data_IF_046565475157
#
_entry.id   IF_046565475157
#
_cell.length_a   1.000
_cell.length_b   1.000
_cell.length_c   1.000
_cell.angle_alpha   90.00
_cell.angle_beta   90.00
_cell.angle_gamma   90.00
#
_symmetry.space_group_name_H-M   'P 1'
#
loop_
_entity.id
_entity.type
_entity.pdbx_description
1 polymer ?
#
# COMPACT_ATOMS: atom_id res chain seq x y z
N UNK A 1 7.00 -6.20 25.62
CA UNK A 1 6.64 -5.77 25.01
C UNK A 1 5.88 -5.83 23.09
N UNK A 2 6.99 -5.49 22.68
CA UNK A 2 6.72 -5.96 21.02
C UNK A 2 6.45 -6.96 20.89
N UNK A 3 6.60 -8.14 21.30
CA UNK A 3 6.15 -9.37 21.26
C UNK A 3 4.43 -9.13 20.96
N UNK A 4 4.37 -8.69 22.00
CA UNK A 4 2.68 -8.99 22.62
C UNK A 4 1.88 -8.44 21.78
N UNK A 5 1.98 -6.93 21.12
CA UNK A 5 1.38 -5.84 20.02
C UNK A 5 1.68 -6.37 18.85
N UNK A 6 2.82 -7.10 18.60
CA UNK A 6 2.49 -7.68 17.10
C UNK A 6 1.59 -8.86 16.96
N UNK A 7 1.55 -9.82 18.47
CA UNK A 7 0.54 -10.93 18.41
C UNK A 7 -0.33 -10.13 18.10
N UNK A 8 -0.94 -9.14 18.83
CA UNK A 8 -2.11 -8.62 18.70
C UNK A 8 -2.78 -8.02 17.50
N UNK A 9 -1.61 -7.59 16.13
CA UNK A 9 -2.21 -7.02 15.02
C UNK A 9 -2.38 -8.57 14.05
N UNK A 10 -1.41 -9.52 14.43
CA UNK A 10 -1.43 -10.42 13.67
C UNK A 10 -3.15 -11.68 14.14
N UNK A 11 -3.31 -11.43 14.80
CA UNK A 11 -5.19 -11.61 15.43
C UNK A 11 -6.41 -10.98 15.09
N UNK A 12 -5.81 -9.95 13.86
CA UNK A 12 -6.67 -9.40 13.45
C UNK A 12 -6.79 -9.64 11.93
N UNK A 13 -6.06 -10.01 11.19
CA UNK A 13 -6.10 -10.62 9.68
C UNK A 13 -6.17 -12.25 9.94
N UNK A 14 -6.93 -12.50 9.04
CA UNK A 14 -7.66 -14.02 8.71
C UNK A 14 -6.42 -14.67 8.24
N UNK A 15 -6.57 -15.97 8.34
CA UNK A 15 -4.99 -16.82 8.25
C UNK A 15 -4.11 -16.29 7.18
N UNK A 16 -2.77 -16.22 7.38
CA UNK A 16 -1.62 -15.61 6.38
C UNK A 16 -1.40 -16.90 5.06
N UNK A 17 -1.60 -18.17 5.62
CA UNK A 17 -1.12 -19.23 5.18
C UNK A 17 -2.12 -20.67 5.15
N UNK A 18 -2.25 -20.56 4.03
CA UNK A 18 -3.27 -21.83 3.61
C UNK A 18 -2.35 -23.23 4.00
N UNK A 19 -3.20 -24.14 4.74
CA UNK A 19 -2.65 -26.17 4.80
C UNK A 19 -1.53 -26.22 4.26
N UNK A 20 -1.57 -26.02 2.91
CA UNK A 20 -0.14 -26.70 2.24
C UNK A 20 1.09 -25.56 1.54
N UNK A 21 1.13 -24.69 2.64
CA UNK A 21 2.39 -23.74 3.08
C UNK A 21 2.17 -22.32 2.17
N UNK A 22 1.07 -22.09 1.22
CA UNK A 22 1.23 -21.12 -0.06
C UNK A 22 0.39 -20.16 1.02
N UNK A 23 1.08 -18.75 0.57
CA UNK A 23 0.69 -17.42 1.07
C UNK A 23 -0.93 -17.81 0.68
N UNK A 24 -1.87 -16.80 1.61
CA UNK A 24 -3.44 -16.37 1.33
C UNK A 24 -3.75 -15.43 0.59
N UNK A 25 -4.63 -15.36 -0.64
CA UNK A 25 -4.81 -14.39 -1.60
C UNK A 25 -5.92 -14.04 -1.22
N UNK A 26 -6.55 -14.00 -0.27
CA UNK A 26 -7.49 -13.08 0.59
C UNK A 26 -7.06 -13.17 2.07
N UNK A 27 -7.14 -11.50 2.77
CA UNK A 27 -7.15 -11.51 4.07
C UNK A 27 -8.31 -10.73 4.37
N UNK A 28 -9.25 -10.66 5.29
CA UNK A 28 -10.15 -10.05 5.83
C UNK A 28 -9.49 -9.17 6.63
N UNK A 29 -9.41 -8.04 7.17
CA UNK A 29 -8.91 -6.82 8.45
C UNK A 29 -10.11 -6.02 9.01
N UNK A 30 -10.82 -6.66 10.16
CA UNK A 30 -11.72 -5.95 11.18
C UNK A 30 -10.72 -4.74 11.87
N UNK A 31 -11.30 -3.87 12.16
CA UNK A 31 -10.76 -2.54 12.86
C UNK A 31 -11.74 -1.72 13.53
N UNK A 32 -11.98 -1.84 14.75
CA UNK A 32 -12.72 -1.25 15.36
C UNK A 32 -12.43 0.37 15.69
N UNK A 33 -13.59 1.28 15.86
CA UNK A 33 -13.39 2.50 15.94
C UNK A 33 -12.18 2.93 16.87
N UNK A 34 -11.32 3.95 16.74
CA UNK A 34 -10.13 4.23 17.74
C UNK A 34 -8.81 3.20 17.38
N UNK A 35 -9.48 1.71 16.74
CA UNK A 35 -8.08 0.88 17.05
C UNK A 35 -7.35 1.22 15.66
N UNK A 36 -6.11 1.11 15.38
CA UNK A 36 -5.01 0.80 14.25
C UNK A 36 -4.34 -0.66 14.00
N UNK A 37 -4.18 -0.61 12.89
CA UNK A 37 -3.44 -1.70 12.11
C UNK A 37 -2.09 -1.08 11.55
N UNK A 38 -1.23 -1.83 11.68
CA UNK A 38 0.22 -1.29 10.98
C UNK A 38 1.05 -2.63 10.80
N UNK A 39 1.45 -2.39 9.17
CA UNK A 39 2.48 -3.37 8.51
C UNK A 39 3.43 -2.80 7.94
N UNK A 40 4.99 -3.03 8.49
CA UNK A 40 6.37 -2.58 8.03
C UNK A 40 6.59 -2.74 6.27
N UNK A 41 5.78 -3.56 6.16
CA UNK A 41 6.17 -3.94 4.31
C UNK A 41 5.18 -4.89 4.16
N UNK A 42 4.33 -4.26 2.61
CA UNK A 42 3.70 -5.37 2.48
C UNK A 42 4.84 -6.21 1.67
N UNK A 43 4.35 -7.61 1.78
CA UNK A 43 5.03 -8.35 0.27
C UNK A 43 4.62 -8.30 -1.09
N UNK A 44 3.03 -8.51 -0.73
CA UNK A 44 2.80 -8.43 -2.14
C UNK A 44 1.98 -7.19 -2.50
N UNK A 45 1.54 -6.43 -3.94
CA UNK A 45 0.32 -5.44 -4.14
C UNK A 45 -0.40 -6.17 -3.59
N UNK A 46 -1.52 -5.48 -3.58
CA UNK A 46 -3.07 -5.60 -2.95
C UNK A 46 -3.90 -4.98 -3.27
N UNK A 47 -5.50 -5.09 -3.36
CA UNK A 47 -6.40 -4.58 -3.87
C UNK A 47 -7.12 -4.88 -2.46
N UNK A 48 -7.37 -2.93 -1.98
CA UNK A 48 -8.15 -2.93 -0.80
C UNK A 48 -9.53 -2.45 -0.73
N UNK A 49 -10.30 -3.28 -0.01
CA UNK A 49 -11.94 -3.00 -0.75
C UNK A 49 -12.02 -2.92 0.75
N UNK A 50 -13.03 -1.44 0.61
CA UNK A 50 -13.38 -0.90 2.24
C UNK A 50 -14.87 -1.67 2.35
N UNK A 51 -15.29 -2.66 2.40
CA UNK A 51 -16.80 -3.66 2.75
C UNK A 51 -17.73 -2.80 3.54
N UNK A 52 -17.36 -2.38 5.22
CA UNK A 52 -17.90 -1.54 5.53
C UNK A 52 -17.06 -0.89 6.36
N UNK A 53 -17.72 0.50 6.87
CA UNK A 53 -17.11 1.46 7.74
C UNK A 53 -16.28 2.60 7.04
N UNK A 54 -15.56 3.13 8.05
CA UNK A 54 -14.62 3.91 7.13
C UNK A 54 -12.75 4.49 8.26
N UNK A 55 -11.80 4.31 7.38
CA UNK A 55 -10.53 4.45 8.05
C UNK A 55 -10.00 5.41 7.73
N UNK A 56 -8.93 6.12 8.79
CA UNK A 56 -7.30 6.39 8.16
C UNK A 56 -6.72 5.97 7.76
N UNK A 57 -6.37 6.25 6.71
CA UNK A 57 -4.53 5.27 6.30
C UNK A 57 -3.79 6.02 5.52
N UNK A 58 -2.60 5.34 5.78
CA UNK A 58 -1.28 6.21 5.28
C UNK A 58 -0.37 4.97 4.54
N UNK A 59 -0.32 4.75 3.04
CA UNK A 59 0.60 4.21 2.53
C UNK A 59 0.91 4.25 1.39
N UNK A 60 2.32 4.04 1.10
CA UNK A 60 3.53 4.42 0.26
C UNK A 60 3.51 6.12 0.50
N UNK A 61 3.08 6.64 -0.62
CA UNK A 61 3.45 8.09 -0.52
C UNK A 61 2.22 9.33 0.41
N UNK A 62 0.92 8.48 0.10
CA UNK A 62 0.10 9.01 0.57
C UNK A 62 -0.73 8.87 2.28
N UNK A 63 -0.30 10.06 3.14
CA UNK A 63 -0.69 9.98 3.74
C UNK A 63 -1.99 10.79 4.85
N UNK A 64 -2.25 10.24 5.88
CA UNK A 64 -3.55 10.66 6.41
C UNK A 64 -4.88 10.80 5.33
N UNK A 65 -5.24 9.54 4.17
CA UNK A 65 -6.13 9.64 3.48
C UNK A 65 -7.29 8.66 4.32
N UNK A 66 -8.37 9.21 3.82
CA UNK A 66 -9.63 8.64 4.22
C UNK A 66 -10.53 7.70 2.97
N UNK A 67 -10.18 6.51 3.49
CA UNK A 67 -11.16 5.37 2.68
C UNK A 67 -12.58 4.93 3.39
N UNK A 68 -13.71 5.19 2.97
CA UNK A 68 -15.15 4.89 3.26
C UNK A 68 -15.82 3.51 2.39
N UNK A 69 -16.33 2.83 3.14
CA UNK A 69 -17.78 2.24 2.82
C UNK A 69 -17.55 2.37 1.49
N UNK A 70 -17.54 1.29 0.22
CA UNK A 70 -18.05 1.07 -1.15
C UNK A 70 -16.60 1.69 -1.96
N UNK A 71 -15.51 2.16 -1.26
CA UNK A 71 -14.45 2.40 -1.78
C UNK A 71 -13.41 1.25 -1.94
N UNK A 72 -12.44 0.91 -3.11
CA UNK A 72 -11.31 0.01 -3.53
C UNK A 72 -10.51 0.95 -3.89
N UNK A 73 -9.51 0.74 -3.60
CA UNK A 73 -7.72 1.06 -3.37
C UNK A 73 -6.28 0.23 -3.53
N UNK A 74 -5.57 0.24 -4.59
CA UNK A 74 -4.76 -0.41 -4.29
C UNK A 74 -3.35 -0.07 -3.20
N UNK A 75 -2.70 -0.90 -2.47
CA UNK A 75 -1.37 -0.90 -2.14
C UNK A 75 -0.44 -1.61 -2.58
N UNK A 76 0.85 -0.51 -2.38
CA UNK A 76 2.04 -1.61 -3.18
C UNK A 76 2.66 -2.19 -2.52
N UNK A 77 3.56 -3.36 -2.62
CA UNK A 77 4.27 -4.29 -2.58
C UNK A 77 5.55 -3.61 -2.20
N UNK A 78 6.13 -3.49 -0.94
CA UNK A 78 7.22 -2.15 -0.69
C UNK A 78 6.52 -1.65 0.33
N UNK A 79 5.74 -1.29 -0.07
CA UNK A 79 4.78 0.08 1.12
C UNK A 79 4.40 -0.84 2.58
N UNK A 80 4.43 0.72 3.27
CA UNK A 80 4.35 0.49 4.74
C UNK A 80 2.87 1.00 4.77
N UNK A 81 1.66 0.43 5.79
CA UNK A 81 0.80 0.43 5.64
C UNK A 81 0.35 1.24 7.50
N UNK A 82 -0.18 1.93 7.21
CA UNK A 82 -0.71 2.30 8.76
C UNK A 82 -2.34 2.33 8.30
N UNK A 83 -3.43 2.38 9.12
CA UNK A 83 -4.72 1.95 8.74
C UNK A 83 -5.67 2.55 10.31
N UNK A 84 -6.02 3.69 10.82
CA UNK A 84 -6.84 3.73 11.99
C UNK A 84 -8.49 3.57 11.37
N UNK A 85 -9.40 2.79 12.67
CA UNK A 85 -10.67 2.99 12.30
C UNK A 85 -10.91 4.32 12.89
N UNK A 86 -12.22 5.25 11.91
CA UNK A 86 -13.06 6.20 12.13
C UNK A 86 -14.44 6.05 12.59
N UNK A 87 -14.83 4.78 12.22
CA UNK A 87 -15.74 3.74 12.49
C UNK A 87 -15.46 2.31 12.64
N UNK A 88 -16.12 1.63 13.12
CA UNK A 88 -16.09 -0.06 12.84
C UNK A 88 -15.71 -0.38 11.03
N UNK A 89 -15.03 -0.70 10.88
CA UNK A 89 -14.80 -0.96 9.47
C UNK A 89 -14.29 -2.55 9.48
N UNK A 90 -14.76 -3.07 8.28
CA UNK A 90 -14.12 -3.98 7.54
C UNK A 90 -13.82 -3.73 6.02
N UNK A 91 -12.56 -4.81 6.19
CA UNK A 91 -11.51 -4.60 4.77
C UNK A 91 -11.34 -5.71 3.83
N UNK A 92 -11.41 -6.08 2.80
CA UNK A 92 -11.40 -7.16 2.30
C UNK A 92 -10.04 -6.63 1.21
N UNK A 93 -8.77 -7.80 1.66
CA UNK A 93 -7.66 -7.55 0.91
C UNK A 93 -7.40 -8.80 0.31
N UNK A 94 -7.24 -7.91 -1.12
CA UNK A 94 -6.81 -9.70 -2.75
C UNK A 94 -5.76 -9.23 -3.08
N UNK A 95 -4.51 -10.04 -2.87
CA UNK A 95 -3.10 -10.18 -3.14
C UNK A 95 -3.07 -10.35 -4.79
N UNK A 96 -2.14 -9.54 -5.58
CA UNK A 96 -2.63 -9.47 -6.93
C UNK A 96 -0.78 -9.42 -7.44
N UNK A 97 -0.38 -9.91 -8.28
CA UNK A 97 0.61 -9.81 -8.78
C UNK A 97 0.86 -9.20 -10.64
N UNK A 98 1.79 -8.57 -11.08
CA UNK A 98 1.63 -7.73 -12.13
C UNK A 98 1.71 -8.67 -13.40
N UNK A 99 1.34 -10.01 -13.15
CA UNK A 99 1.57 -11.10 -14.34
C UNK A 99 0.20 -11.44 -14.39
N UNK A 100 -0.71 -10.67 -13.64
CA UNK A 100 -2.19 -11.42 -13.90
C UNK A 100 -3.13 -10.28 -15.02
N UNK A 101 -3.58 -10.84 -15.86
CA UNK A 101 -3.75 -10.59 -17.23
C UNK A 101 -5.25 -9.60 -17.02
N UNK A 102 -5.34 -8.64 -16.96
CA UNK A 102 -6.39 -7.89 -17.32
C UNK A 102 -7.25 -8.48 -18.81
N UNK A 103 -6.60 -8.86 -19.69
CA UNK A 103 -6.94 -9.43 -20.77
C UNK A 103 -5.48 -9.90 -21.56
N UNK A 104 -6.21 -10.91 -22.51
CA UNK A 104 -5.35 -10.83 -23.76
C UNK A 104 -5.01 -9.88 -24.23
N UNK A 105 -3.70 -9.51 -23.77
CA UNK A 105 -2.68 -8.81 -24.64
C UNK A 105 -2.73 -6.91 -23.92
N UNK A 106 -3.75 -7.40 -22.70
CA UNK A 106 -3.64 -6.17 -21.44
C UNK A 106 -3.05 -7.00 -19.89
N UNK A 107 -1.97 -6.79 -19.75
CA UNK A 107 -1.46 -7.12 -18.32
C UNK A 107 -1.82 -5.59 -17.40
N UNK A 108 -1.75 -5.70 -16.15
CA UNK A 108 -1.90 -4.84 -15.49
C UNK A 108 -0.66 -3.43 -15.82
N UNK A 109 0.53 -4.37 -16.69
CA UNK A 109 1.86 -3.43 -17.22
C UNK A 109 1.61 -2.78 -18.60
N UNK A 110 0.58 -3.34 -19.40
CA UNK A 110 0.28 -2.77 -20.97
C UNK A 110 -0.41 -2.15 -21.01
N UNK A 111 -1.19 -1.82 -20.35
CA UNK A 111 -2.00 -1.00 -20.35
C UNK A 111 -1.98 0.42 -20.85
N UNK A 112 -0.94 0.76 -20.69
CA UNK A 112 -0.60 2.61 -20.32
C UNK A 112 0.14 3.08 -21.75
N UNK A 113 0.14 2.59 -22.88
CA UNK A 113 0.83 3.14 -24.59
C UNK A 113 0.07 4.61 -24.07
N UNK A 114 -0.86 5.37 -24.17
CA UNK A 114 -1.93 6.49 -24.25
C UNK A 114 -1.94 7.15 -22.93
N UNK A 115 -1.79 6.74 -21.93
CA UNK A 115 -2.07 7.61 -20.67
C UNK A 115 -1.17 8.56 -20.03
N UNK A 116 -1.47 9.91 -20.20
CA UNK A 116 -0.48 11.10 -19.82
C UNK A 116 -0.68 10.99 -18.31
N UNK A 117 0.81 10.42 -17.75
CA UNK A 117 0.59 10.37 -16.27
C UNK A 117 0.53 11.69 -15.98
N UNK A 118 -0.18 11.84 -14.38
CA UNK A 118 -0.34 13.59 -14.28
C UNK A 118 0.73 13.32 -13.20
N UNK A 119 1.44 14.99 -13.28
CA UNK A 119 2.93 15.34 -12.52
C UNK A 119 2.84 14.97 -11.32
N UNK A 120 3.88 14.68 -10.32
CA UNK A 120 3.63 14.96 -8.99
C UNK A 120 2.85 15.83 -8.42
N UNK A 121 3.23 17.20 -8.45
CA UNK A 121 2.42 18.08 -8.07
C UNK A 121 0.61 17.65 -8.17
N UNK A 122 0.05 17.16 -9.56
CA UNK A 122 -1.37 16.53 -9.50
C UNK A 122 -1.39 15.48 -9.04
N UNK A 123 -0.64 14.78 -8.53
CA UNK A 123 -0.71 13.47 -7.91
C UNK A 123 -0.66 13.87 -6.54
N UNK A 124 -0.47 14.73 -5.87
CA UNK A 124 -0.17 14.64 -4.36
C UNK A 124 -1.85 15.78 -4.46
N UNK A 125 -1.61 16.27 -4.92
CA UNK A 125 -3.41 17.20 -4.86
C UNK A 125 -4.55 16.47 -5.32
N UNK A 126 -4.28 15.02 -5.95
CA UNK A 126 -5.65 14.36 -6.35
C UNK A 126 -5.38 13.37 -5.03
N UNK A 127 -4.76 12.69 -4.35
CA UNK A 127 -4.92 11.85 -3.09
C UNK A 127 -4.61 10.64 -3.49
N UNK A 128 -4.84 9.46 -2.83
CA UNK A 128 -5.09 8.34 -2.80
C UNK A 128 -5.82 7.75 -4.28
N UNK A 129 -5.10 6.64 -5.32
CA UNK A 129 -6.54 6.49 -6.35
C UNK A 129 -7.49 5.67 -5.85
N UNK A 130 -8.45 5.99 -6.24
CA UNK A 130 -9.74 5.20 -5.29
C UNK A 130 -10.81 5.14 -6.12
N UNK A 131 -11.53 3.81 -6.33
CA UNK A 131 -12.77 3.91 -7.06
C UNK A 131 -13.87 3.65 -6.53
N UNK A 132 -15.05 3.67 -6.69
CA UNK A 132 -16.51 3.27 -6.13
C UNK A 132 -16.79 1.63 -6.64
N UNK A 133 -16.93 0.81 -6.02
CA UNK A 133 -17.16 -0.32 -5.47
C UNK A 133 -18.64 -0.67 -6.70
N UNK A 134 -18.48 -1.12 -7.77
CA UNK A 134 -20.27 -1.12 -8.18
C UNK A 134 -20.66 -2.57 -7.23
N UNK A 135 -22.52 -2.00 -7.60
CA UNK A 135 -23.20 -3.30 -6.57
C UNK A 135 -23.05 -4.56 -6.94
N UNK A 136 -22.60 -5.09 -8.30
CA UNK A 136 -21.97 -6.60 -8.50
C UNK A 136 -20.92 -6.90 -7.69
N UNK A 137 -19.92 -6.01 -7.89
CA UNK A 137 -18.86 -6.60 -7.58
C UNK A 137 -19.33 -6.36 -5.81
N UNK A 138 -19.46 -5.98 -4.94
CA UNK A 138 -20.04 -5.11 -3.85
C UNK A 138 -20.45 -6.95 -2.98
N UNK A 139 -21.34 -7.74 -3.83
CA UNK A 139 -22.36 -8.85 -3.38
C UNK A 139 -20.98 -9.87 -4.04
N UNK A 140 -20.38 -9.82 -4.68
CA UNK A 140 -19.27 -11.51 -4.83
C UNK A 140 -18.37 -10.72 -3.47
N UNK A 141 -17.43 -9.73 -3.50
CA UNK A 141 -16.97 -9.02 -2.18
C UNK A 141 -17.34 -9.93 -0.67
N UNK A 142 -18.67 -8.90 -0.42
CA UNK A 142 -19.10 -10.20 0.80
C UNK A 142 -19.38 -11.81 0.57
N UNK A 143 -19.28 -12.28 -0.58
CA UNK A 143 -19.66 -13.63 -0.76
C UNK A 143 -17.99 -14.54 -0.26
N UNK A 144 -17.08 -13.35 -0.66
CA UNK A 144 -15.68 -13.98 -0.64
C UNK A 144 -15.24 -13.81 0.74
N UNK A 145 -15.77 -12.31 1.37
CA UNK A 145 -15.41 -12.20 2.67
C UNK A 145 -16.37 -13.46 3.62
N UNK A 146 -17.58 -13.73 3.05
CA UNK A 146 -18.18 -14.92 4.57
C UNK A 146 -16.62 -16.42 4.30
N UNK A 147 -16.47 -16.56 3.50
CA UNK A 147 -15.90 -18.27 2.35
C UNK A 147 -14.44 -17.35 3.05
N UNK A 148 -13.74 -16.37 3.05
CA UNK A 148 -12.83 -16.75 3.93
C UNK A 148 -12.41 -16.53 5.52
N UNK A 149 -13.63 -15.79 5.97
CA UNK A 149 -14.08 -16.17 7.61
C UNK A 149 -14.35 -17.56 7.92
N UNK A 150 -15.14 -18.15 7.21
CA UNK A 150 -15.47 -19.62 7.58
C UNK A 150 -14.35 -20.40 7.10
N UNK A 151 -13.13 -20.11 6.67
CA UNK A 151 -11.92 -20.96 6.23
C UNK A 151 -12.24 -22.34 5.77
N UNK A 152 -12.98 -22.20 4.65
CA UNK A 152 -13.63 -23.84 4.60
C UNK A 152 -12.74 -23.87 3.16
N UNK A 153 -12.19 -23.27 2.29
CA UNK A 153 -11.65 -23.17 1.02
C UNK A 153 -10.26 -23.35 0.94
N UNK A 154 -9.92 -24.29 0.46
CA UNK A 154 -8.52 -24.27 -0.65
C UNK A 154 -7.72 -23.67 -1.35
N UNK A 155 -6.78 -23.19 -1.22
CA UNK A 155 -6.08 -22.05 -2.36
C UNK A 155 -6.48 -22.43 -3.85
N UNK A 156 -6.73 -23.16 -4.59
CA UNK A 156 -7.42 -23.07 -5.72
C UNK A 156 -8.79 -22.68 -5.94
N UNK A 157 -9.29 -22.65 -5.27
CA UNK A 157 -10.50 -22.06 -5.50
C UNK A 157 -10.44 -20.76 -4.47
N UNK A 158 -9.68 -20.44 -4.19
CA UNK A 158 -9.38 -18.72 -3.84
C UNK A 158 -9.07 -18.58 -5.11
N UNK A 159 -8.02 -19.34 -5.75
CA UNK A 159 -7.25 -18.60 -6.78
C UNK A 159 -8.32 -18.49 -8.37
N UNK A 160 -9.36 -18.63 -8.26
CA UNK A 160 -10.72 -18.80 -9.36
C UNK A 160 -11.44 -17.89 -8.80
N UNK A 161 -11.66 -17.27 -7.10
CA UNK A 161 -12.53 -16.05 -6.89
C UNK A 161 -11.94 -15.13 -7.20
N UNK A 162 -10.00 -15.36 -7.59
CA UNK A 162 -9.48 -13.75 -7.63
C UNK A 162 -9.35 -13.73 -9.39
N UNK A 163 -9.29 -14.50 -9.82
CA UNK A 163 -9.66 -13.85 -11.34
C UNK A 163 -11.00 -14.21 -11.66
N UNK A 164 -12.30 -14.41 -11.06
CA UNK A 164 -13.47 -13.72 -10.91
C UNK A 164 -13.38 -12.04 -11.10
N UNK A 165 -12.90 -11.74 -9.36
CA UNK A 165 -12.54 -10.45 -9.16
C UNK A 165 -12.24 -9.26 -10.55
N UNK A 166 -10.93 -10.08 -10.85
CA UNK A 166 -10.24 -9.58 -11.94
C UNK A 166 -10.81 -9.17 -13.35
N UNK A 167 -11.59 -10.15 -13.62
CA UNK A 167 -12.80 -10.34 -15.08
C UNK A 167 -13.88 -9.12 -14.91
N UNK A 168 -14.31 -9.28 -13.33
CA UNK A 168 -15.68 -8.09 -12.98
C UNK A 168 -14.72 -7.17 -12.99
N UNK A 169 -13.38 -6.27 -12.55
CA UNK A 169 -13.25 -5.14 -12.86
C UNK A 169 -13.00 -5.15 -14.36
N UNK A 170 -12.87 -5.51 -15.25
CA UNK A 170 -12.59 -5.73 -16.70
C UNK A 170 -14.11 -4.87 -17.47
N UNK A 171 -14.93 -6.03 -16.73
CA UNK A 171 -16.47 -6.14 -17.46
C UNK A 171 -17.07 -4.88 -16.63
N UNK A 172 -16.84 -4.31 -15.81
CA UNK A 172 -17.79 -3.38 -14.90
C UNK A 172 -16.58 -2.18 -14.96
N UNK A 173 -15.59 -1.50 -15.15
CA UNK A 173 -14.73 -0.51 -15.25
C UNK A 173 -14.12 -0.39 -16.42
N UNK A 174 -13.77 1.15 -17.32
CA UNK A 174 -13.98 1.47 -18.51
C UNK A 174 -12.14 1.54 -18.07
N UNK A 175 -11.28 1.40 -18.96
CA UNK A 175 -9.99 1.62 -19.17
C UNK A 175 -9.67 2.86 -17.98
N UNK A 176 -9.68 3.93 -18.25
CA UNK A 176 -9.47 5.42 -17.94
C UNK A 176 -9.12 5.03 -16.35
N UNK A 177 -10.81 4.37 -15.32
CA UNK A 177 -10.95 4.09 -14.34
C UNK A 177 -9.60 2.91 -14.08
N UNK A 178 -9.67 1.94 -14.67
CA UNK A 178 -8.64 1.15 -14.10
C UNK A 178 -7.53 1.61 -14.24
N UNK A 179 -6.98 2.80 -15.58
CA UNK A 179 -5.70 3.17 -15.10
C UNK A 179 -5.37 3.99 -13.99
N UNK A 180 -6.49 4.84 -13.73
CA UNK A 180 -5.96 5.52 -12.79
C UNK A 180 -5.80 4.78 -11.44
N UNK A 181 -6.68 4.06 -11.18
CA UNK A 181 -6.48 2.76 -10.10
C UNK A 181 -4.90 2.20 -10.25
N UNK A 182 -4.54 2.06 -11.17
CA UNK A 182 -3.39 0.88 -11.36
C UNK A 182 -2.00 1.80 -12.01
N UNK A 183 -2.17 2.97 -12.03
CA UNK A 183 -1.44 4.17 -12.70
C UNK A 183 0.55 4.02 -11.68
N UNK A 184 0.24 3.68 -10.50
CA UNK A 184 1.47 3.37 -9.83
C UNK A 184 2.32 1.90 -10.20
N UNK A 185 1.10 0.45 -11.39
CA UNK A 185 1.66 -0.76 -11.14
C UNK A 185 2.15 -1.04 -12.37
N UNK A 186 2.96 0.05 -12.93
CA UNK A 186 3.65 -0.04 -14.47
C UNK A 186 4.60 -1.25 -14.55
N UNK A 187 4.43 -2.12 -15.27
CA UNK A 187 5.46 -2.88 -15.85
C UNK A 187 6.67 -2.99 -16.60
N UNK A 188 6.67 -1.33 -17.56
CA UNK A 188 8.18 -1.11 -17.81
C UNK A 188 9.43 -1.34 -16.59
N UNK A 189 9.21 -1.39 -15.77
CA UNK A 189 10.82 -1.40 -14.86
C UNK A 189 10.61 -2.30 -13.85
N UNK A 190 9.63 -3.54 -13.60
CA UNK A 190 9.53 -4.53 -12.86
C UNK A 190 10.86 -4.70 -11.94
N UNK A 191 11.76 -4.72 -12.56
CA UNK A 191 13.42 -5.47 -12.23
C UNK A 191 13.65 -4.23 -11.38
N UNK A 192 13.44 -3.25 -12.30
CA UNK A 192 14.19 -2.21 -11.14
C UNK A 192 13.64 -1.32 -10.01
N UNK A 193 12.40 -1.53 -9.59
CA UNK A 193 11.26 -1.18 -8.82
C UNK A 193 11.60 -2.22 -7.85
N UNK A 194 11.64 -3.45 -7.72
CA UNK A 194 12.22 -4.71 -7.18
C UNK A 194 13.48 -4.97 -6.78
N UNK A 195 14.30 -4.40 -7.64
CA UNK A 195 15.60 -3.75 -6.86
C UNK A 195 15.80 -2.59 -5.76
N UNK A 196 15.23 -1.57 -6.49
CA UNK A 196 14.74 -0.33 -5.34
C UNK A 196 14.85 -0.90 -4.07
N UNK A 197 13.38 -1.67 -4.42
CA UNK A 197 12.45 -1.95 -2.88
C UNK A 197 13.13 -3.22 -2.02
N UNK A 198 14.23 -3.97 -2.81
CA UNK A 198 15.21 -4.71 -2.13
C UNK A 198 16.14 -4.05 -1.57
N UNK A 199 16.70 -2.90 -2.12
CA UNK A 199 17.97 -1.95 -1.32
C UNK A 199 17.32 -1.00 -0.69
N UNK A 200 16.27 -0.75 -0.61
CA UNK A 200 15.59 0.21 0.16
C UNK A 200 15.82 -0.31 1.59
N UNK A 201 16.04 0.96 2.60
CA UNK A 201 15.68 0.51 4.12
C UNK A 201 15.56 2.18 4.67
N UNK A 202 14.86 2.19 5.30
CA UNK A 202 14.62 3.48 6.16
C UNK A 202 15.56 4.64 6.49
N UNK A 203 16.63 4.68 6.27
CA UNK A 203 18.10 5.61 6.63
C UNK A 203 18.66 5.51 5.35
N UNK A 204 18.41 4.87 4.63
CA UNK A 204 18.85 5.11 3.25
C UNK A 204 18.70 6.23 2.40
N UNK A 205 19.77 6.87 2.03
CA UNK A 205 19.98 8.33 0.66
C UNK A 205 19.95 8.06 -0.41
N UNK A 206 19.29 8.80 -1.17
CA UNK A 206 19.14 8.96 -2.29
C UNK A 206 20.49 8.62 -3.47
N UNK A 207 21.69 9.14 -2.81
CA UNK A 207 23.13 8.50 -3.77
C UNK A 207 23.34 7.49 -3.02
N UNK A 208 23.33 6.94 -1.90
CA UNK A 208 23.36 5.54 -1.54
C UNK A 208 22.62 4.50 -2.22
N UNK A 209 21.09 4.49 -2.29
CA UNK A 209 20.49 3.45 -3.09
C UNK A 209 21.05 3.94 -4.77
N UNK A 210 21.40 5.12 -5.32
CA UNK A 210 22.07 4.90 -6.93
C UNK A 210 23.31 4.06 -7.09
N UNK A 211 24.23 4.35 -5.89
CA UNK A 211 25.58 3.61 -5.94
C UNK A 211 25.20 1.81 -5.59
N UNK A 212 23.98 1.51 -4.93
CA UNK A 212 23.40 -0.12 -5.12
C UNK A 212 22.92 -0.26 -5.48
N UNK A 213 22.48 0.33 -7.14
CA UNK A 213 21.71 0.02 -8.15
C UNK A 213 22.66 -0.20 -9.29
N UNK A 214 23.78 0.36 -8.94
CA UNK A 214 25.30 0.30 -9.98
C UNK A 214 25.03 0.87 -11.20
N UNK A 215 24.45 2.25 -11.23
CA UNK A 215 24.17 2.68 -12.17
C UNK A 215 24.51 4.66 -11.99
N UNK A 216 24.73 4.96 -13.18
CA UNK A 216 25.25 6.75 -12.94
C UNK A 216 24.12 7.23 -12.15
N UNK A 217 24.56 8.16 -11.63
CA UNK A 217 23.22 9.26 -11.33
C UNK A 217 22.01 9.58 -12.54
N UNK A 218 22.54 9.87 -13.39
CA UNK A 218 21.77 10.50 -14.39
C UNK A 218 20.80 9.48 -15.07
N UNK A 219 21.55 8.00 -15.17
CA UNK A 219 20.46 7.38 -15.53
C UNK A 219 19.89 6.63 -14.33
N UNK A 220 20.21 6.78 -13.40
CA UNK A 220 19.27 6.27 -11.98
C UNK A 220 18.15 7.42 -12.10
N UNK A 221 18.11 8.36 -11.93
CA UNK A 221 17.09 9.16 -11.70
C UNK A 221 16.02 9.65 -13.07
N UNK A 222 16.47 9.14 -14.04
CA UNK A 222 15.60 9.06 -15.47
C UNK A 222 14.87 7.72 -15.12
N UNK A 223 15.53 6.60 -14.95
CA UNK A 223 14.47 5.06 -14.78
C UNK A 223 13.75 5.62 -13.08
N UNK A 224 14.69 5.71 -12.49
CA UNK A 224 13.72 6.33 -10.67
C UNK A 224 12.38 6.75 -11.13
N UNK A 225 12.40 8.19 -11.86
CA UNK A 225 11.32 9.09 -12.01
C UNK A 225 10.21 8.48 -12.91
N UNK A 226 10.81 7.52 -14.31
CA UNK A 226 9.72 6.41 -14.85
C UNK A 226 9.18 5.73 -14.12
N UNK A 227 9.86 4.99 -13.10
CA UNK A 227 9.12 3.50 -12.18
C UNK A 227 8.18 4.16 -11.27
N UNK A 228 8.91 5.06 -10.55
CA UNK A 228 7.88 5.50 -9.13
C UNK A 228 7.04 6.69 -9.58
N UNK A 229 7.44 7.72 -10.59
CA UNK A 229 6.53 8.42 -10.80
C UNK A 229 7.22 10.03 -10.34
N UNK A 230 8.30 9.58 -9.45
CA UNK A 230 8.59 10.90 -9.05
C UNK A 230 9.97 11.28 -8.64
N UNK A 231 11.02 11.90 -8.29
CA UNK A 231 12.37 12.36 -8.08
C UNK A 231 12.44 11.08 -6.60
N UNK A 232 13.92 10.26 -6.76
CA UNK A 232 13.70 9.44 -5.27
C UNK A 232 14.22 10.06 -4.20
N UNK A 233 14.50 11.28 -4.54
CA UNK A 233 14.69 12.08 -2.99
C UNK A 233 13.26 12.47 -2.47
N UNK A 234 12.31 12.65 -3.27
CA UNK A 234 10.64 12.74 -2.96
C UNK A 234 10.26 11.80 -2.17
N UNK A 235 10.30 10.51 -3.35
CA UNK A 235 9.69 9.60 -2.77
C UNK A 235 10.62 8.71 -1.47
N UNK A 236 11.96 8.65 -1.32
CA UNK A 236 12.19 8.14 -0.03
C UNK A 236 11.64 9.45 1.24
N UNK A 237 11.71 10.67 1.05
CA UNK A 237 10.72 11.32 1.98
C UNK A 237 9.18 11.47 2.41
N UNK A 238 8.88 10.61 1.61
CA UNK A 238 7.15 10.51 1.71
C UNK A 238 7.14 8.98 2.24
N UNK A 239 8.00 8.17 2.10
CA UNK A 239 8.12 6.60 2.47
C UNK A 239 8.72 7.16 4.15
N UNK A 240 9.31 7.86 4.33
CA UNK A 240 9.90 8.51 5.52
C UNK A 240 8.52 9.19 6.71
N UNK A 241 7.42 9.72 6.00
CA UNK A 241 6.34 10.53 6.48
C UNK A 241 5.44 9.63 6.97
N UNK A 242 5.20 8.27 5.93
CA UNK A 242 4.35 7.19 6.87
C UNK A 242 5.01 6.08 7.92
N UNK A 243 6.39 5.96 7.67
CA UNK A 243 7.21 5.29 8.55
C UNK A 243 7.57 6.09 10.02
N UNK A 244 7.70 7.51 9.97
CA UNK A 244 7.89 8.20 11.04
C UNK A 244 6.33 7.90 11.69
N UNK A 245 5.58 8.63 11.19
CA UNK A 245 3.73 8.71 11.33
C UNK A 245 3.38 6.95 12.22
N UNK A 246 3.96 5.88 12.00
CA UNK A 246 3.72 4.87 12.15
C UNK A 246 4.39 4.55 13.48
N UNK A 247 5.67 4.75 13.73
CA UNK A 247 6.39 4.82 14.98
C UNK A 247 5.77 5.56 15.91
N UNK A 248 5.41 6.83 15.82
CA UNK A 248 4.76 7.38 16.74
C UNK A 248 3.75 7.29 17.42
N UNK A 249 2.84 6.60 16.34
CA UNK A 249 1.57 6.16 16.62
C UNK A 249 1.38 4.51 17.56
N UNK A 250 2.44 3.82 17.09
CA UNK A 250 2.70 2.42 17.58
C UNK A 250 3.61 1.83 18.30
N UNK A 251 4.78 3.09 18.72
CA UNK A 251 5.79 2.34 19.16
C UNK A 251 5.71 3.36 20.27
N UNK A 252 6.80 3.04 21.58
CA UNK A 252 6.95 3.72 23.00
C UNK A 252 8.43 4.56 22.41
N UNK A 253 9.08 4.05 21.30
CA UNK A 253 9.94 5.09 21.20
C UNK A 253 9.88 6.55 21.20
N UNK A 254 11.24 7.30 22.43
CA UNK A 254 11.56 8.64 22.46
C UNK A 254 11.74 9.27 20.88
N UNK A 255 11.03 10.42 20.92
CA UNK A 255 11.50 11.21 19.30
C UNK A 255 12.92 11.27 19.42
N UNK A 256 13.99 10.99 20.42
CA UNK A 256 15.64 10.69 19.95
C UNK A 256 16.26 9.78 19.26
N UNK A 257 14.95 8.22 19.89
CA UNK A 257 15.51 7.19 19.07
C UNK A 257 14.62 6.90 17.81
N UNK A 258 13.41 7.78 17.88
CA UNK A 258 12.81 7.85 16.28
C UNK A 258 13.61 8.68 15.79
N UNK A 259 14.39 9.84 15.71
CA UNK A 259 15.50 10.43 15.29
C UNK A 259 16.56 9.45 14.66
N UNK A 260 16.81 9.00 15.69
CA UNK A 260 18.27 7.53 15.35
C UNK A 260 18.07 6.71 15.00
N UNK A 261 16.85 5.74 14.71
CA UNK A 261 16.35 5.26 13.72
C UNK A 261 16.62 5.78 12.29
N UNK A 262 16.08 6.89 11.68
CA UNK A 262 16.02 7.58 10.66
C UNK A 262 17.27 8.23 9.91
N UNK A 263 18.43 8.17 10.99
CA UNK A 263 19.86 8.59 10.45
C UNK A 263 19.71 10.34 10.71
N UNK A 264 18.44 10.81 11.60
CA UNK A 264 18.35 12.59 11.48
C UNK A 264 18.36 12.94 13.01
N UNK A 265 18.82 14.34 13.09
CA UNK A 265 18.93 14.77 14.32
C UNK A 265 16.93 14.91 14.99
N UNK A 266 16.78 15.01 16.29
CA UNK A 266 15.96 15.44 16.93
C UNK A 266 14.72 16.57 16.53
N UNK A 267 15.90 17.50 16.34
CA UNK A 267 15.59 19.30 15.67
C UNK A 267 14.94 18.87 14.17
N UNK A 268 15.74 18.13 13.24
CA UNK A 268 15.00 17.88 11.81
C UNK A 268 13.47 16.98 11.92
N UNK A 269 14.08 15.89 12.67
CA UNK A 269 12.67 14.99 12.93
C UNK A 269 11.53 15.87 13.24
N UNK A 270 11.84 16.80 14.28
CA UNK A 270 10.49 18.22 14.78
C UNK A 270 10.08 18.41 13.39
N UNK A 271 11.10 19.33 12.42
CA UNK A 271 10.55 20.34 11.56
C UNK A 271 10.05 19.33 10.46
N UNK A 272 10.57 17.92 10.36
CA UNK A 272 10.11 17.32 9.41
C UNK A 272 8.63 16.80 9.85
N UNK A 273 8.18 16.90 10.76
CA UNK A 273 7.25 16.54 11.24
C UNK A 273 6.33 17.65 11.19
N UNK A 274 6.45 18.79 11.68
CA UNK A 274 5.70 19.86 11.23
C UNK A 274 5.34 20.12 9.75
N UNK A 275 6.28 19.70 9.03
CA UNK A 275 6.98 20.42 7.10
C UNK A 275 5.70 19.25 6.62
N UNK A 276 5.80 17.79 7.00
CA UNK A 276 4.79 16.98 6.37
C UNK A 276 3.82 16.41 6.85
N UNK A 277 3.78 16.11 8.31
CA UNK A 277 2.50 15.54 9.01
C UNK A 277 2.01 16.62 9.93
N UNK A 278 1.84 17.86 9.54
CA UNK A 278 1.12 19.18 10.34
C UNK A 278 1.37 19.18 11.50
N UNK A 279 2.15 18.86 12.21
CA UNK A 279 2.38 19.00 13.81
C UNK A 279 3.65 18.87 14.37
N UNK A 280 3.95 18.75 15.34
CA UNK A 280 5.29 18.12 16.22
C UNK A 280 4.94 16.92 16.93
N UNK A 281 5.97 16.00 16.39
CA UNK A 281 5.72 14.74 17.70
C UNK A 281 5.42 14.18 18.31
N UNK A 282 5.01 15.11 19.72
CA UNK A 282 4.50 14.69 20.67
C UNK A 282 2.79 15.37 20.23
N UNK A 283 2.27 15.85 19.27
CA UNK A 283 1.19 15.69 19.40
C UNK A 283 0.29 14.94 18.48
N UNK A 284 1.66 14.43 17.89
CA UNK A 284 1.19 13.43 16.61
C UNK A 284 0.85 11.56 17.26
N UNK A 285 1.60 11.66 18.57
CA UNK A 285 1.13 10.76 19.35
C UNK A 285 -0.10 9.93 19.58
#
# INVERSE_FOLDING_TARGET
MQETEMKKSEQRLTREVYEDGRPSLFYVLRIRKGEHFSRDRVCYSLLAFVLEGEVEMSTGIYVKEIACEGQMFVVHKGDNGYTKGLKDAVILLCSFDSSMALCNGLSLGNATEDYKEPTPEERQSQGLPRLEIKSMLMTELKLIQHEVESNLLGYRFMEFKRYIIVYMLRTLYNKEELFYMFRCVRSDDFDFRDKVLHFYTCDINAQELCAKMEMSSATFNRRFKRAFGMPCGEWLNSKRQVQVLMDLKTTDLSVKEIAGKYNLTPNYLTDFCKRFLGDVPVNLR
#
